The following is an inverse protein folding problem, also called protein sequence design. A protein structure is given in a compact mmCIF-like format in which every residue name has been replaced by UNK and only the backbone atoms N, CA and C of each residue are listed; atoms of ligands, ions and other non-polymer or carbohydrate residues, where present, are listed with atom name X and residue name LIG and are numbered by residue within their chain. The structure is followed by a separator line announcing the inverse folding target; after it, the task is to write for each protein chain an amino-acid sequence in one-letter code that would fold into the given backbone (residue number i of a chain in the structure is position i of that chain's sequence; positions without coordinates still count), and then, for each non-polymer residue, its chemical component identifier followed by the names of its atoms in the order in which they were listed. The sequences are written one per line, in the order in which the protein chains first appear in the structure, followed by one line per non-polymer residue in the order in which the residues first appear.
data_IF_076956812675
#
_entry.id   IF_076956812675
#
_cell.length_a   1.000
_cell.length_b   1.000
_cell.length_c   1.000
_cell.angle_alpha   90.00
_cell.angle_beta   90.00
_cell.angle_gamma   90.00
#
_symmetry.space_group_name_H-M   'P 1'
#
loop_
_entity.id
_entity.type
_entity.pdbx_description
1 polymer ?
#
# COMPACT_ATOMS: atom_id res chain seq x y z
N UNK A 1 -107.43 -11.16 4.08
CA UNK A 1 -106.09 -11.13 5.01
C UNK A 1 -104.97 -11.55 4.26
N UNK A 2 -104.44 -10.74 3.47
CA UNK A 2 -103.17 -11.13 2.50
C UNK A 2 -102.16 -11.28 2.89
N UNK A 3 -101.05 -12.44 2.55
CA UNK A 3 -99.59 -12.89 3.09
C UNK A 3 -98.43 -12.29 1.87
N UNK A 4 -98.36 -11.25 2.44
CA UNK A 4 -97.54 -10.82 1.16
C UNK A 4 -95.75 -11.39 1.95
N UNK A 5 -95.49 -12.79 0.93
CA UNK A 5 -93.85 -13.14 0.46
C UNK A 5 -92.81 -12.30 -0.01
N UNK A 6 -91.96 -11.50 1.11
CA UNK A 6 -91.51 -10.86 0.21
C UNK A 6 -89.74 -11.72 0.04
N UNK A 7 -89.29 -11.94 -1.65
CA UNK A 7 -88.34 -12.38 -1.76
C UNK A 7 -86.91 -11.80 -2.05
N UNK A 8 -86.38 -11.95 -1.18
CA UNK A 8 -84.80 -11.08 -0.49
C UNK A 8 -83.53 -12.32 -1.70
N UNK A 9 -83.68 -10.94 -2.69
CA UNK A 9 -82.43 -11.63 -3.53
C UNK A 9 -81.03 -11.44 -2.90
N UNK A 10 -80.33 -12.45 -2.92
CA UNK A 10 -78.92 -11.77 -2.35
C UNK A 10 -78.18 -11.99 -3.46
N UNK A 11 -77.83 -10.85 -3.74
CA UNK A 11 -76.64 -10.54 -5.35
C UNK A 11 -75.28 -10.83 -3.86
N UNK A 12 -74.70 -12.00 -4.18
CA UNK A 12 -73.34 -12.32 -3.92
C UNK A 12 -72.29 -11.93 -4.94
N UNK A 13 -72.05 -10.38 -4.14
CA UNK A 13 -70.68 -9.65 -4.84
C UNK A 13 -69.17 -10.36 -4.13
N UNK A 14 -69.05 -11.47 -5.59
CA UNK A 14 -67.75 -11.69 -5.44
C UNK A 14 -66.42 -11.19 -5.52
N UNK A 15 -65.88 -10.51 -4.86
CA UNK A 15 -64.54 -9.98 -4.90
C UNK A 15 -63.79 -10.89 -5.38
N UNK A 16 -63.23 -10.60 -6.57
CA UNK A 16 -62.51 -11.35 -7.12
C UNK A 16 -61.26 -10.72 -6.45
N UNK A 17 -60.31 -10.97 -5.43
CA UNK A 17 -59.06 -10.63 -4.50
C UNK A 17 -57.60 -11.01 -5.93
N UNK A 18 -57.58 -10.02 -6.28
CA UNK A 18 -56.10 -10.33 -7.31
C UNK A 18 -55.07 -10.49 -6.60
N UNK A 19 -54.95 -11.47 -5.66
CA UNK A 19 -53.55 -11.41 -5.21
C UNK A 19 -52.28 -11.11 -5.59
N UNK A 20 -51.93 -10.24 -6.00
CA UNK A 20 -50.88 -10.04 -5.97
C UNK A 20 -49.49 -10.78 -5.82
N UNK A 21 -49.33 -11.99 -6.40
CA UNK A 21 -48.22 -12.78 -6.33
C UNK A 21 -46.82 -12.49 -6.59
N UNK A 22 -45.87 -11.80 -5.23
CA UNK A 22 -45.14 -11.60 -5.26
C UNK A 22 -44.32 -12.19 -5.92
N UNK A 23 -43.10 -12.00 -6.72
CA UNK A 23 -42.07 -13.10 -7.05
C UNK A 23 -41.25 -13.30 -5.53
N UNK A 24 -41.18 -14.56 -5.52
CA UNK A 24 -40.46 -15.24 -4.27
C UNK A 24 -39.21 -15.80 -4.64
N UNK A 25 -38.31 -15.35 -3.72
CA UNK A 25 -36.47 -15.85 -4.08
C UNK A 25 -35.97 -16.28 -2.98
N UNK A 26 -35.09 -17.68 -2.84
CA UNK A 26 -34.73 -18.04 -2.23
C UNK A 26 -32.96 -18.23 -2.35
N UNK A 27 -31.89 -18.84 -1.09
CA UNK A 27 -30.96 -18.52 -1.26
C UNK A 27 -30.51 -20.38 -1.55
N UNK A 28 -30.28 -20.77 -3.05
CA UNK A 28 -29.96 -22.06 -3.52
C UNK A 28 -29.13 -22.84 -3.09
N UNK A 29 -27.82 -22.09 -2.54
CA UNK A 29 -26.22 -22.34 -2.23
C UNK A 29 -26.41 -21.40 -1.20
N UNK A 30 -25.07 -22.17 0.22
CA UNK A 30 -24.66 -21.42 0.62
C UNK A 30 -23.52 -20.61 0.32
N UNK A 31 -23.54 -19.48 0.82
CA UNK A 31 -22.77 -18.09 0.72
C UNK A 31 -21.64 -18.62 0.38
N UNK A 32 -20.68 -18.05 -0.42
CA UNK A 32 -19.50 -18.01 -0.87
C UNK A 32 -18.62 -16.96 0.11
N UNK A 33 -17.57 -17.69 0.55
CA UNK A 33 -17.10 -17.50 1.40
C UNK A 33 -15.64 -16.94 0.95
N UNK A 34 -14.75 -16.00 1.43
CA UNK A 34 -13.42 -15.29 0.95
C UNK A 34 -13.18 -15.09 2.66
N UNK A 35 -11.86 -15.67 2.35
CA UNK A 35 -10.68 -15.82 3.32
C UNK A 35 -9.76 -14.93 3.10
N UNK A 36 -9.82 -13.56 3.63
CA UNK A 36 -9.39 -12.40 3.33
C UNK A 36 -7.72 -12.46 3.79
N UNK A 37 -6.20 -12.58 3.07
CA UNK A 37 -5.05 -12.80 3.87
C UNK A 37 -4.39 -11.77 2.80
N UNK A 38 -3.77 -11.44 3.25
CA UNK A 38 -2.57 -10.55 2.84
C UNK A 38 -1.00 -10.85 3.54
N UNK A 39 -0.70 -11.21 4.64
CA UNK A 39 0.41 -11.47 5.09
C UNK A 39 0.84 -10.16 6.22
N UNK A 40 1.82 -9.89 5.92
CA UNK A 40 2.32 -9.03 6.58
C UNK A 40 2.81 -7.31 5.35
N UNK A 41 2.08 -6.32 5.86
CA UNK A 41 1.96 -5.30 4.78
C UNK A 41 3.29 -4.03 5.65
N UNK A 42 3.74 -3.70 4.97
CA UNK A 42 4.78 -2.59 5.68
C UNK A 42 4.31 -1.34 5.07
N UNK A 43 4.26 -0.41 5.72
CA UNK A 43 4.02 0.50 5.24
C UNK A 43 5.25 2.03 5.11
N UNK A 44 5.42 2.48 4.00
CA UNK A 44 6.22 3.91 3.64
C UNK A 44 5.90 4.81 4.68
N UNK A 45 7.06 5.72 5.63
CA UNK A 45 6.32 6.59 6.04
C UNK A 45 6.15 8.17 4.76
N UNK A 46 6.91 7.73 3.73
CA UNK A 46 7.07 8.57 2.99
C UNK A 46 5.34 8.98 1.76
N UNK A 47 4.92 7.78 1.83
CA UNK A 47 3.50 7.54 1.58
C UNK A 47 2.28 8.46 1.39
N UNK A 48 2.10 9.01 0.66
CA UNK A 48 0.89 10.42 1.25
C UNK A 48 -0.36 9.50 1.83
N UNK A 49 -0.67 10.52 2.31
CA UNK A 49 -2.23 10.22 3.33
C UNK A 49 -3.02 10.03 1.71
N UNK A 50 -4.29 8.88 2.03
CA UNK A 50 -4.97 8.73 0.32
C UNK A 50 -4.73 7.63 -0.30
N UNK A 51 -3.41 7.50 -0.08
CA UNK A 51 -2.96 6.43 -1.01
C UNK A 51 -3.16 4.65 -0.30
N UNK A 52 -2.62 3.79 -1.90
CA UNK A 52 -3.47 2.68 -1.31
C UNK A 52 -2.24 1.94 -0.94
N UNK A 53 -1.41 1.49 0.16
CA UNK A 53 -0.78 1.05 0.75
C UNK A 53 -0.31 -0.40 0.18
N UNK A 54 -1.25 -1.16 0.24
CA UNK A 54 -1.26 -2.94 -0.59
C UNK A 54 -2.52 -3.05 -1.29
N UNK A 55 -2.95 -3.98 -2.03
CA UNK A 55 -4.10 -4.37 -2.56
C UNK A 55 -3.99 -5.90 -2.67
N UNK A 56 -5.38 -6.21 -2.69
CA UNK A 56 -5.12 -8.48 -2.88
C UNK A 56 -6.70 -8.24 -3.69
N UNK A 57 -7.30 -9.22 -4.47
CA UNK A 57 -7.94 -9.27 -5.13
C UNK A 57 -7.98 -10.73 -5.46
N UNK A 58 -9.26 -11.15 -5.09
CA UNK A 58 -9.84 -12.80 -5.21
C UNK A 58 -10.63 -12.96 -6.27
N UNK A 59 -11.10 -13.99 -7.08
CA UNK A 59 -11.67 -13.98 -7.99
C UNK A 59 -12.45 -14.79 -7.62
N UNK A 60 -13.75 -14.06 -7.89
CA UNK A 60 -14.90 -15.19 -7.93
C UNK A 60 -15.02 -16.48 -8.30
N UNK A 61 -15.47 -17.62 -7.87
CA UNK A 61 -15.91 -18.71 -8.79
C UNK A 61 -16.37 -18.67 -9.59
N UNK A 62 -15.86 -19.07 -11.15
CA UNK A 62 -16.14 -19.15 -12.44
C UNK A 62 -16.84 -20.62 -13.01
N UNK A 63 -17.79 -20.99 -11.54
CA UNK A 63 -18.43 -22.40 -11.80
C UNK A 63 -20.24 -22.13 -12.12
N UNK A 64 -20.65 -22.48 -12.56
CA UNK A 64 -22.14 -21.78 -13.20
C UNK A 64 -22.82 -22.07 -11.57
N UNK A 65 -22.70 -21.94 -10.38
CA UNK A 65 -23.17 -22.23 -9.12
C UNK A 65 -24.23 -21.06 -9.04
N UNK A 66 -25.45 -20.84 -9.17
CA UNK A 66 -26.57 -20.31 -8.72
C UNK A 66 -26.64 -20.36 -7.07
N UNK A 67 -26.65 -18.92 -6.80
CA UNK A 67 -26.80 -18.49 -5.31
C UNK A 67 -28.03 -18.24 -4.89
N UNK A 68 -29.09 -17.61 -6.20
CA UNK A 68 -30.08 -17.55 -5.54
C UNK A 68 -31.00 -17.61 -6.89
N UNK A 69 -32.10 -18.53 -6.74
CA UNK A 69 -33.26 -18.95 -7.59
C UNK A 69 -34.70 -18.35 -7.12
N UNK A 70 -35.36 -17.01 -8.09
CA UNK A 70 -37.06 -16.93 -8.03
C UNK A 70 -37.58 -17.69 -8.66
N UNK A 71 -39.13 -17.47 -8.42
CA UNK A 71 -39.92 -18.71 -8.76
C UNK A 71 -40.36 -17.87 -10.51
N UNK A 72 -40.36 -17.02 -10.94
CA UNK A 72 -40.44 -16.42 -12.06
C UNK A 72 -39.13 -15.22 -12.24
N UNK A 73 -38.67 -14.51 -13.49
CA UNK A 73 -38.02 -13.32 -13.48
C UNK A 73 -38.73 -12.40 -12.62
N UNK A 74 -37.99 -11.78 -12.21
CA UNK A 74 -37.62 -10.62 -11.14
C UNK A 74 -36.38 -9.85 -10.69
N UNK A 75 -37.28 -8.40 -10.28
CA UNK A 75 -35.97 -7.64 -10.41
C UNK A 75 -35.66 -7.84 -8.95
N UNK A 76 -34.47 -7.74 -8.71
CA UNK A 76 -33.48 -8.08 -7.28
C UNK A 76 -32.61 -7.22 -7.06
N UNK A 77 -32.81 -6.42 -5.46
CA UNK A 77 -31.97 -5.34 -5.27
C UNK A 77 -31.27 -6.25 -4.08
N UNK A 78 -29.46 -6.48 -4.29
CA UNK A 78 -28.64 -6.88 -3.30
C UNK A 78 -28.16 -6.06 -2.76
N UNK A 79 -27.58 -6.04 -2.04
CA UNK A 79 -26.91 -4.57 -0.61
C UNK A 79 -25.54 -5.51 -0.78
N UNK A 80 -24.71 -4.48 -0.84
CA UNK A 80 -23.46 -4.70 0.01
C UNK A 80 -23.35 -4.01 1.04
N UNK A 81 -22.46 -4.54 2.04
CA UNK A 81 -22.99 -4.01 3.93
C UNK A 81 -20.91 -4.20 4.20
N UNK A 82 -20.44 -3.72 5.09
CA UNK A 82 -19.48 -3.83 5.73
C UNK A 82 -20.34 -3.88 7.07
N UNK A 83 -19.72 -5.11 7.63
CA UNK A 83 -20.48 -6.03 9.13
C UNK A 83 -19.46 -5.86 10.43
N UNK A 84 -18.23 -5.88 9.65
CA UNK A 84 -17.41 -5.56 11.19
C UNK A 84 -17.27 -4.90 12.23
N UNK A 85 -17.11 -5.38 12.99
CA UNK A 85 -17.19 -4.49 14.21
C UNK A 85 -15.88 -3.84 14.37
N UNK A 86 -16.19 -2.11 14.96
CA UNK A 86 -14.58 -1.37 15.15
C UNK A 86 -14.50 -0.89 14.33
N UNK A 87 -15.26 -0.74 13.10
CA UNK A 87 -14.96 -0.17 11.79
C UNK A 87 -15.51 0.77 11.71
N UNK A 88 -15.26 2.13 11.12
CA UNK A 88 -15.83 3.47 11.35
C UNK A 88 -16.06 3.94 9.72
N UNK A 89 -16.68 4.31 9.04
CA UNK A 89 -17.11 4.70 7.61
C UNK A 89 -16.36 5.91 7.91
N UNK A 90 -15.15 6.62 6.81
CA UNK A 90 -14.64 7.82 6.31
C UNK A 90 -15.21 8.00 5.34
N UNK A 91 -14.29 9.37 4.85
CA UNK A 91 -14.41 9.66 3.46
C UNK A 91 -14.30 8.02 2.50
N UNK A 92 -14.65 8.59 1.11
CA UNK A 92 -14.74 7.27 -0.09
C UNK A 92 -14.86 6.24 0.34
N UNK A 93 -15.97 6.14 1.50
CA UNK A 93 -16.08 4.82 1.68
C UNK A 93 -14.68 3.87 2.18
N UNK A 94 -13.97 4.53 3.13
CA UNK A 94 -12.23 4.10 3.51
C UNK A 94 -13.13 3.80 4.92
N UNK A 95 -12.83 2.62 5.71
CA UNK A 95 -13.50 2.07 7.10
C UNK A 95 -11.81 2.10 7.96
N UNK A 96 -12.06 3.04 9.07
CA UNK A 96 -10.88 3.05 9.93
C UNK A 96 -10.67 2.08 10.81
N UNK A 97 -9.44 1.26 10.99
CA UNK A 97 -9.30 0.37 11.81
C UNK A 97 -8.88 0.83 13.43
N UNK A 98 -8.58 -0.28 14.10
CA UNK A 98 -8.43 -0.17 15.48
C UNK A 98 -6.36 0.41 15.57
N UNK A 99 -6.04 0.13 13.92
CA UNK A 99 -4.18 0.71 13.67
C UNK A 99 -4.45 2.10 13.29
N UNK A 100 -3.73 2.78 14.07
CA UNK A 100 -3.84 4.04 13.84
C UNK A 100 -3.35 4.54 12.40
N UNK A 101 -3.46 5.39 11.63
CA UNK A 101 -3.52 5.84 10.36
C UNK A 101 -3.75 5.02 9.20
N UNK A 102 -4.72 3.59 9.57
CA UNK A 102 -5.27 2.44 8.55
C UNK A 102 -6.65 2.43 8.48
N UNK A 103 -6.53 2.66 7.36
CA UNK A 103 -7.69 1.97 6.94
C UNK A 103 -7.83 1.36 5.74
N UNK A 104 -9.15 0.49 5.48
CA UNK A 104 -9.40 -0.57 5.02
C UNK A 104 -10.36 -0.03 3.74
N UNK A 105 -10.67 -0.23 2.11
CA UNK A 105 -11.48 -0.32 1.29
C UNK A 105 -11.99 -2.17 0.63
N UNK A 106 -13.36 -1.99 0.32
CA UNK A 106 -13.49 -3.10 0.11
C UNK A 106 -14.68 -3.14 -1.09
N UNK A 107 -14.21 -3.61 -2.32
CA UNK A 107 -14.80 -3.34 -3.82
C UNK A 107 -15.13 -4.63 -4.12
N UNK A 108 -15.75 -4.62 -5.37
CA UNK A 108 -16.09 -5.58 -6.34
C UNK A 108 -15.77 -5.17 -7.76
N UNK A 109 -15.50 -5.62 -9.12
CA UNK A 109 -15.39 -5.41 -9.91
C UNK A 109 -15.70 -6.36 -10.93
N UNK A 110 -15.73 -6.14 -12.34
CA UNK A 110 -16.33 -7.12 -13.00
C UNK A 110 -17.70 -6.63 -13.77
N UNK A 111 -18.57 -7.60 -14.09
CA UNK A 111 -20.01 -7.74 -14.47
C UNK A 111 -20.79 -7.02 -13.21
N UNK A 112 -20.66 -6.42 -11.91
CA UNK A 112 -20.44 -5.68 -10.98
C UNK A 112 -19.55 -4.88 -10.20
N UNK A 113 -19.69 -3.70 -10.46
CA UNK A 113 -18.80 -2.91 -10.37
C UNK A 113 -19.16 -1.74 -9.06
N UNK A 114 -18.60 -2.04 -7.67
CA UNK A 114 -19.11 -1.14 -6.00
C UNK A 114 -18.13 -0.94 -5.56
N UNK A 115 -18.23 -0.19 -4.74
CA UNK A 115 -17.42 0.12 -3.55
C UNK A 115 -18.00 -0.05 -2.36
N UNK A 116 -17.89 -0.81 -1.48
CA UNK A 116 -18.55 -1.16 -0.37
C UNK A 116 -19.06 -0.06 0.84
N UNK A 117 -20.23 0.46 1.48
CA UNK A 117 -21.67 -0.19 0.81
C UNK A 117 -21.95 0.41 -0.02
N UNK A 118 -22.77 -0.17 -0.88
CA UNK A 118 -23.58 -0.41 -2.12
C UNK A 118 -24.86 -1.18 -2.33
N UNK A 119 -25.60 -0.59 -3.60
CA UNK A 119 -26.70 -1.71 -3.89
C UNK A 119 -26.58 -1.78 -5.07
N UNK A 120 -26.59 -3.07 -5.35
CA UNK A 120 -26.97 -3.47 -6.80
C UNK A 120 -28.72 -4.28 -7.38
N UNK A 121 -28.99 -3.80 -8.43
CA UNK A 121 -30.34 -4.10 -8.70
C UNK A 121 -29.77 -4.95 -10.15
N UNK A 122 -30.25 -6.32 -10.32
CA UNK A 122 -30.51 -6.84 -11.62
C UNK A 122 -32.04 -7.69 -11.75
N UNK A 123 -31.65 -7.98 -12.78
CA UNK A 123 -33.42 -8.57 -13.29
C UNK A 123 -33.36 -10.24 -14.03
N UNK A 124 -33.94 -10.98 -13.38
CA UNK A 124 -33.64 -12.96 -13.80
C UNK A 124 -34.50 -13.40 -12.89
N UNK A 125 -34.04 -14.79 -13.07
CA UNK A 125 -34.71 -15.47 -12.17
C UNK A 125 -33.76 -16.88 -11.76
N UNK A 126 -32.44 -16.53 -11.72
CA UNK A 126 -31.30 -16.82 -11.18
C UNK A 126 -30.03 -16.40 -10.99
N UNK A 127 -29.42 -16.10 -10.07
CA UNK A 127 -28.48 -14.97 -10.22
C UNK A 127 -26.65 -16.01 -9.46
N UNK A 128 -25.88 -16.03 -10.33
CA UNK A 128 -24.54 -16.11 -9.61
C UNK A 128 -22.86 -15.20 -8.71
N UNK A 129 -21.98 -15.46 -8.57
CA UNK A 129 -21.18 -14.59 -8.61
C UNK A 129 -20.45 -14.61 -9.55
N UNK A 130 -20.34 -15.33 -10.44
CA UNK A 130 -19.41 -15.44 -11.75
C UNK A 130 -18.49 -14.21 -12.72
N UNK A 131 -17.82 -14.21 -12.87
CA UNK A 131 -17.53 -12.81 -13.82
C UNK A 131 -17.17 -11.65 -13.11
N UNK A 132 -16.51 -11.62 -11.63
CA UNK A 132 -16.30 -10.48 -10.60
C UNK A 132 -14.99 -10.89 -10.01
N UNK A 133 -14.49 -10.02 -9.39
CA UNK A 133 -13.70 -10.31 -8.06
C UNK A 133 -13.65 -9.24 -7.36
N UNK A 134 -13.00 -9.76 -5.95
CA UNK A 134 -13.13 -8.74 -5.18
C UNK A 134 -11.77 -8.75 -4.32
N UNK A 135 -11.69 -7.39 -3.94
CA UNK A 135 -10.76 -6.37 -3.80
C UNK A 135 -10.77 -5.60 -2.22
N UNK A 136 -9.55 -5.71 -1.64
CA UNK A 136 -9.69 -5.10 -0.34
C UNK A 136 -7.89 -4.35 -0.68
N UNK A 137 -8.25 -3.30 -0.39
CA UNK A 137 -7.39 -2.25 -0.29
C UNK A 137 -7.01 -1.49 1.05
N UNK A 138 -5.77 -1.74 1.42
CA UNK A 138 -5.08 -1.08 2.55
C UNK A 138 -4.72 0.43 2.37
N UNK A 139 -5.18 1.24 2.77
CA UNK A 139 -4.68 3.19 2.77
C UNK A 139 -4.64 3.72 3.49
N UNK A 140 -3.33 4.52 3.37
CA UNK A 140 -3.15 5.39 4.47
C UNK A 140 -4.09 6.50 4.81
N UNK A 141 -3.81 6.97 5.88
CA UNK A 141 -5.37 7.77 6.83
C UNK A 141 -5.08 8.61 7.84
N UNK A 142 -3.89 8.53 7.76
CA UNK A 142 -3.07 9.68 8.42
C UNK A 142 -1.15 9.99 8.30
N UNK A 143 -0.66 11.14 8.48
CA UNK A 143 1.00 11.07 8.07
C UNK A 143 1.68 10.56 8.59
N UNK A 144 1.17 9.68 10.23
CA UNK A 144 1.43 8.98 11.15
C UNK A 144 0.54 7.56 11.29
N UNK A 145 0.88 6.78 11.28
CA UNK A 145 0.51 5.00 10.84
C UNK A 145 1.01 4.02 12.12
N UNK A 146 -0.03 3.58 12.56
CA UNK A 146 0.41 2.33 13.74
C UNK A 146 0.82 1.38 13.04
N UNK A 147 1.40 0.41 13.77
CA UNK A 147 1.71 -1.19 13.45
C UNK A 147 0.72 -1.86 14.55
N UNK A 148 0.46 -3.27 13.91
CA UNK A 148 -0.62 -4.04 14.61
C UNK A 148 -1.47 -5.35 13.66
N UNK A 149 -2.04 -6.35 13.93
CA UNK A 149 -2.61 -6.80 13.23
C UNK A 149 -4.00 -6.59 12.72
N UNK A 150 -4.73 -6.31 11.98
CA UNK A 150 -6.12 -6.26 11.57
C UNK A 150 -7.10 -7.50 12.15
N UNK A 151 -7.84 -7.03 12.99
CA UNK A 151 -8.44 -7.72 13.59
C UNK A 151 -9.22 -9.05 12.86
N UNK A 152 -9.33 -10.09 13.80
CA UNK A 152 -10.26 -11.02 12.94
C UNK A 152 -11.80 -11.38 13.24
N UNK A 153 -12.26 -11.81 12.21
CA UNK A 153 -13.87 -12.05 11.85
C UNK A 153 -14.88 -11.90 10.54
N UNK A 154 -15.55 -11.16 10.83
CA UNK A 154 -16.42 -11.10 9.38
C UNK A 154 -16.27 -9.66 9.60
N UNK A 155 -16.32 -9.63 7.88
CA UNK A 155 -15.89 -8.23 7.14
C UNK A 155 -16.89 -7.56 6.48
N UNK A 156 -17.08 -8.50 5.37
CA UNK A 156 -18.54 -8.23 4.55
C UNK A 156 -19.48 -9.21 3.82
N UNK A 157 -20.68 -8.62 3.51
CA UNK A 157 -21.82 -9.41 3.15
C UNK A 157 -22.96 -8.54 1.90
N UNK A 158 -23.03 -9.25 1.13
CA UNK A 158 -23.67 -9.20 -0.12
C UNK A 158 -25.04 -10.06 -0.32
N UNK A 159 -25.84 -9.65 -0.75
CA UNK A 159 -26.90 -10.56 -0.84
C UNK A 159 -28.61 -9.72 -0.94
N UNK A 160 -29.14 -10.58 -1.43
CA UNK A 160 -30.67 -9.89 -1.50
C UNK A 160 -31.56 -10.20 -0.13
N UNK A 161 -31.51 -10.01 1.31
CA UNK A 161 -32.04 -9.99 1.98
C UNK A 161 -31.50 -10.89 2.65
N UNK A 162 -30.54 -11.97 2.28
CA UNK A 162 -30.05 -13.18 2.95
C UNK A 162 -28.24 -12.97 1.76
N UNK A 163 -27.49 -13.26 2.83
CA UNK A 163 -26.33 -13.40 2.68
C UNK A 163 -25.81 -14.30 1.72
N UNK A 164 -25.28 -14.38 -0.02
CA UNK A 164 -24.47 -14.91 -1.03
C UNK A 164 -23.00 -14.69 -0.95
N UNK A 165 -22.79 -13.48 -0.63
CA UNK A 165 -20.97 -13.39 -0.88
C UNK A 165 -20.70 -12.94 0.77
N UNK A 166 -19.67 -13.64 1.55
CA UNK A 166 -19.14 -13.08 2.52
C UNK A 166 -17.81 -13.28 2.52
N UNK A 167 -17.42 -11.80 3.54
CA UNK A 167 -15.59 -11.98 3.54
C UNK A 167 -15.75 -12.02 5.15
N UNK A 168 -14.31 -13.00 5.49
CA UNK A 168 -13.83 -13.13 6.61
C UNK A 168 -11.91 -12.92 6.69
N UNK A 169 -11.69 -12.63 7.68
CA UNK A 169 -10.11 -12.54 8.43
C UNK A 169 -9.67 -13.22 9.76
N UNK A 170 -9.09 -14.32 9.51
CA UNK A 170 -8.28 -15.48 10.28
C UNK A 170 -7.99 -14.31 11.10
N UNK A 171 -7.56 -15.09 12.70
CA UNK A 171 -6.17 -14.51 13.27
C UNK A 171 -4.79 -13.90 12.40
N UNK A 172 -3.91 -12.98 12.49
CA UNK A 172 -2.93 -12.90 12.13
C UNK A 172 -2.57 -12.87 10.44
N UNK A 173 -3.87 -12.81 9.56
CA UNK A 173 -4.13 -13.30 8.56
C UNK A 173 -3.48 -11.53 7.84
N UNK A 174 -3.60 -10.61 8.52
CA UNK A 174 -3.27 -8.92 7.71
C UNK A 174 -2.23 -8.70 9.31
N UNK A 175 -1.18 -8.35 8.80
CA UNK A 175 -0.01 -7.53 10.13
C UNK A 175 0.33 -6.62 8.97
N UNK A 176 0.39 -5.07 9.83
CA UNK A 176 0.69 -4.37 9.62
C UNK A 176 2.24 -3.63 10.44
N UNK A 177 2.85 -3.20 9.63
CA UNK A 177 4.08 -3.02 9.79
C UNK A 177 4.62 -1.34 9.60
N UNK A 178 5.00 -0.18 10.42
CA UNK A 178 5.40 1.04 10.08
C UNK A 178 6.09 1.29 10.68
N UNK A 179 7.46 1.00 9.87
CA UNK A 179 8.82 1.33 10.24
C UNK A 179 9.27 3.13 10.10
N UNK A 180 10.30 3.35 10.95
CA UNK A 180 10.66 4.63 10.89
C UNK A 180 11.93 4.90 11.42
N UNK A 181 12.92 5.27 10.41
CA UNK A 181 14.06 6.01 10.99
C UNK A 181 14.31 6.95 10.63
N UNK A 182 14.54 8.18 11.38
CA UNK A 182 15.35 9.73 12.07
C UNK A 182 16.94 9.66 11.61
N UNK A 183 17.27 10.32 10.72
CA UNK A 183 18.55 10.96 10.28
C UNK A 183 19.11 11.90 11.64
N UNK A 184 20.30 10.93 12.69
CA UNK A 184 20.82 11.53 13.55
C UNK A 184 21.56 12.83 13.29
N UNK A 185 21.84 14.13 13.51
CA UNK A 185 22.08 14.97 13.09
C UNK A 185 21.76 16.17 12.14
N UNK A 186 20.26 15.06 11.54
CA UNK A 186 19.52 16.94 11.18
C UNK A 186 19.39 15.83 9.19
N UNK A 187 18.60 15.95 8.83
CA UNK A 187 18.54 15.91 7.03
C UNK A 187 19.85 15.96 5.78
N UNK A 188 20.48 17.29 6.22
CA UNK A 188 21.47 17.99 5.65
C UNK A 188 22.72 17.75 6.63
N UNK A 189 23.66 16.83 6.24
CA UNK A 189 25.18 16.90 6.50
C UNK A 189 26.33 17.29 5.24
N UNK A 190 27.19 18.27 6.30
CA UNK A 190 28.33 18.58 5.30
C UNK A 190 29.73 18.17 6.01
N UNK A 191 30.28 17.71 4.44
CA UNK A 191 31.25 15.82 5.17
C UNK A 191 32.47 17.64 4.08
N UNK A 192 33.22 17.93 5.26
CA UNK A 192 34.94 17.77 4.47
C UNK A 192 35.57 17.31 4.13
N UNK A 193 35.95 17.18 2.75
CA UNK A 193 36.88 16.05 2.42
C UNK A 193 38.34 17.03 2.13
N UNK A 194 38.72 17.66 2.62
CA UNK A 194 40.17 18.45 2.82
C UNK A 194 40.39 19.37 1.84
N UNK A 195 41.70 19.27 1.55
CA UNK A 195 42.37 19.37 0.55
C UNK A 195 43.23 18.75 0.24
N UNK A 196 43.76 18.64 -1.23
CA UNK A 196 44.91 17.75 -2.18
C UNK A 196 45.86 19.15 -3.13
N UNK A 197 46.90 18.52 -3.76
CA UNK A 197 47.72 19.14 -4.36
C UNK A 197 46.92 18.02 -5.92
N UNK A 198 47.31 19.15 -6.52
CA UNK A 198 47.06 18.56 -8.06
C UNK A 198 47.74 17.56 -8.86
N UNK A 199 48.82 17.78 -7.87
CA UNK A 199 49.90 16.82 -8.40
C UNK A 199 50.02 15.35 -7.79
N UNK A 200 48.63 15.06 -6.63
CA UNK A 200 48.44 13.98 -6.07
C UNK A 200 47.36 13.31 -6.79
N UNK A 201 47.16 13.36 -7.99
CA UNK A 201 46.25 13.03 -8.98
C UNK A 201 47.05 12.85 -10.60
N UNK A 202 46.84 11.28 -10.79
CA UNK A 202 48.00 10.70 -11.76
C UNK A 202 47.52 10.64 -12.55
N UNK A 203 46.26 10.68 -13.21
CA UNK A 203 45.44 10.55 -14.43
C UNK A 203 43.98 9.96 -14.21
N UNK A 204 43.23 9.88 -14.84
CA UNK A 204 41.95 9.08 -15.19
C UNK A 204 41.79 8.10 -14.26
N UNK A 205 40.67 8.10 -13.14
CA UNK A 205 40.66 6.86 -12.52
C UNK A 205 41.36 7.09 -11.35
N UNK A 206 42.29 7.77 -11.18
CA UNK A 206 43.18 8.15 -9.63
C UNK A 206 42.15 8.79 -8.87
N UNK A 207 42.63 8.33 -7.15
CA UNK A 207 41.81 9.52 -6.31
C UNK A 207 43.15 9.75 -5.33
N UNK A 208 42.72 10.57 -4.55
CA UNK A 208 43.39 11.33 -3.45
C UNK A 208 42.84 11.94 -2.26
N UNK A 209 43.42 12.07 -1.57
CA UNK A 209 42.65 12.25 -0.19
C UNK A 209 41.59 11.84 0.47
N UNK A 210 40.81 12.76 1.09
CA UNK A 210 39.65 12.20 1.38
C UNK A 210 39.14 11.91 2.73
N UNK A 211 37.90 11.91 3.35
CA UNK A 211 37.32 11.93 4.91
C UNK A 211 36.68 11.28 5.23
N UNK A 212 36.67 9.70 5.97
CA UNK A 212 35.85 9.37 6.54
C UNK A 212 34.43 9.99 7.27
N UNK A 213 32.96 9.62 7.11
CA UNK A 213 31.87 9.97 7.74
C UNK A 213 31.15 8.81 7.63
N UNK A 214 30.22 9.16 8.83
CA UNK A 214 29.42 8.42 9.01
C UNK A 214 27.41 8.71 9.22
N UNK A 215 26.59 8.12 8.22
CA UNK A 215 25.36 8.48 8.23
C UNK A 215 24.85 7.45 9.61
N UNK A 216 23.99 8.42 10.20
CA UNK A 216 23.73 8.05 11.76
C UNK A 216 22.17 7.82 11.73
N UNK A 217 21.71 6.57 11.83
CA UNK A 217 20.17 6.42 11.93
C UNK A 217 19.60 5.99 13.47
N UNK A 218 18.52 6.55 14.23
CA UNK A 218 17.87 5.61 14.41
C UNK A 218 16.62 5.52 14.19
N UNK A 219 16.17 4.09 14.16
CA UNK A 219 15.17 3.83 13.59
C UNK A 219 13.87 2.75 14.89
N UNK A 220 12.74 3.03 14.64
CA UNK A 220 11.95 2.35 15.48
C UNK A 220 11.20 1.32 14.67
N UNK A 221 10.98 0.26 15.13
CA UNK A 221 9.83 -0.44 14.40
C UNK A 221 8.62 -0.70 15.39
N UNK A 222 7.75 0.25 14.20
CA UNK A 222 6.13 -0.25 15.02
C UNK A 222 5.42 -1.80 15.02
N UNK A 223 5.15 -1.54 15.33
CA UNK A 223 4.77 -3.67 16.37
C UNK A 223 3.54 -4.41 15.56
N UNK A 224 4.23 -5.36 15.65
CA UNK A 224 3.22 -6.97 15.54
C UNK A 224 4.04 -8.07 16.58
N UNK A 225 3.55 -9.19 17.16
CA UNK A 225 4.11 -9.77 17.78
C UNK A 225 4.86 -10.84 17.10
N UNK A 226 4.50 -10.90 15.50
CA UNK A 226 5.68 -11.59 14.54
C UNK A 226 6.10 -10.76 13.57
N UNK A 227 6.40 -9.99 13.24
CA UNK A 227 6.23 -8.36 12.29
C UNK A 227 8.13 -8.06 12.26
N UNK A 228 8.47 -7.64 11.06
CA UNK A 228 9.76 -7.71 10.91
C UNK A 228 9.80 -6.29 9.67
N UNK A 229 11.02 -5.73 9.52
CA UNK A 229 10.72 -4.85 8.09
C UNK A 229 12.56 -4.98 8.30
N UNK A 230 12.54 -5.05 6.57
CA UNK A 230 13.84 -4.79 6.05
C UNK A 230 14.17 -3.51 6.27
N UNK A 231 15.66 -2.62 6.49
CA UNK A 231 15.07 -1.24 5.95
C UNK A 231 16.79 -1.44 4.92
N UNK A 232 16.37 -0.37 4.02
CA UNK A 232 16.96 -0.61 2.71
C UNK A 232 17.38 1.05 2.57
N UNK A 233 18.67 1.19 1.77
CA UNK A 233 18.81 2.39 1.73
C UNK A 233 19.39 2.39 -0.05
N UNK A 234 19.11 3.80 -0.68
CA UNK A 234 19.95 3.93 -1.68
C UNK A 234 20.34 5.44 -1.92
N UNK A 235 21.29 5.30 -2.57
CA UNK A 235 22.50 6.54 -2.71
C UNK A 235 21.79 6.78 -4.19
N UNK A 236 21.99 8.69 -4.78
CA UNK A 236 22.04 8.98 -5.98
C UNK A 236 22.49 10.47 -5.98
N UNK A 237 23.11 10.59 -7.14
CA UNK A 237 23.78 12.13 -7.02
C UNK A 237 23.76 12.55 -8.81
N UNK A 238 24.54 13.26 -9.27
CA UNK A 238 24.96 14.18 -10.20
C UNK A 238 26.10 13.07 -10.60
N UNK A 239 26.14 12.21 -11.61
CA UNK A 239 27.29 11.80 -12.20
C UNK A 239 28.46 12.25 -12.90
N UNK A 240 29.73 11.99 -12.58
CA UNK A 240 30.71 12.95 -13.22
C UNK A 240 30.82 12.26 -14.55
N UNK A 241 31.47 13.20 -15.85
CA UNK A 241 31.31 13.07 -16.72
C UNK A 241 32.27 11.63 -17.22
N UNK A 242 31.72 10.65 -18.37
CA UNK A 242 32.10 9.46 -18.66
C UNK A 242 32.34 8.91 -17.33
N UNK A 243 31.67 8.80 -16.35
CA UNK A 243 31.85 7.71 -15.12
C UNK A 243 30.63 6.96 -15.09
N UNK A 244 29.88 6.28 -14.80
CA UNK A 244 29.15 4.95 -14.16
C UNK A 244 28.89 4.83 -12.71
N UNK A 245 27.40 4.53 -12.47
CA UNK A 245 26.76 4.76 -11.58
C UNK A 245 27.52 3.03 -10.53
N UNK A 246 28.06 2.44 -11.01
CA UNK A 246 29.03 1.94 -10.06
C UNK A 246 30.67 2.17 -9.73
N UNK A 247 30.81 2.95 -10.61
CA UNK A 247 32.26 3.99 -9.98
C UNK A 247 31.63 4.82 -8.79
N UNK A 248 30.55 5.42 -8.02
CA UNK A 248 30.52 6.09 -7.70
C UNK A 248 30.95 7.42 -7.15
N UNK A 249 31.32 8.48 -8.22
CA UNK A 249 31.78 9.17 -8.49
C UNK A 249 30.81 10.76 -9.08
N UNK A 250 30.33 11.36 -8.07
CA UNK A 250 30.06 12.52 -8.29
C UNK A 250 30.89 13.78 -9.19
N UNK A 251 29.47 14.41 -9.81
CA UNK A 251 30.25 15.35 -10.40
C UNK A 251 30.64 16.63 -9.76
N UNK A 252 31.27 18.05 -10.16
CA UNK A 252 31.78 19.15 -9.14
C UNK A 252 30.42 19.96 -9.59
N UNK A 253 29.90 20.35 -8.65
CA UNK A 253 28.27 21.28 -8.71
C UNK A 253 28.74 22.21 -8.85
N UNK A 254 29.88 22.81 -7.85
CA UNK A 254 30.50 24.46 -7.87
C UNK A 254 30.86 24.62 -9.26
N UNK A 255 30.24 26.17 -9.67
CA UNK A 255 30.37 26.49 -10.49
C UNK A 255 31.09 28.21 -10.49
N UNK A 256 31.48 28.56 -11.75
CA UNK A 256 32.34 29.93 -11.67
C UNK A 256 33.92 29.91 -12.09
N UNK A 257 34.34 30.75 -11.75
CA UNK A 257 36.04 30.56 -11.72
C UNK A 257 36.76 30.26 -10.89
N UNK A 258 36.04 29.54 -9.74
CA UNK A 258 36.68 29.14 -8.15
C UNK A 258 36.24 27.72 -8.54
N UNK A 259 35.79 27.22 -9.58
CA UNK A 259 35.45 25.80 -9.48
C UNK A 259 36.50 24.83 -9.87
N UNK A 260 36.99 23.91 -9.61
CA UNK A 260 38.12 22.74 -9.85
C UNK A 260 37.09 21.93 -11.11
N UNK A 261 38.08 21.78 -12.28
CA UNK A 261 37.61 21.00 -13.21
C UNK A 261 38.54 19.81 -13.38
N UNK A 262 37.91 18.72 -13.88
CA UNK A 262 37.77 17.26 -14.44
C UNK A 262 37.98 16.74 -13.17
N UNK A 263 37.58 17.24 -11.44
CA UNK A 263 37.84 16.01 -10.01
C UNK A 263 36.51 16.46 -9.92
N UNK A 264 35.81 15.27 -9.30
CA UNK A 264 34.68 14.90 -8.84
C UNK A 264 35.20 14.40 -7.43
N UNK A 265 33.66 13.87 -6.87
CA UNK A 265 34.15 13.32 -5.12
C UNK A 265 33.56 12.38 -5.67
N UNK A 266 34.28 11.02 -5.38
CA UNK A 266 34.26 9.39 -5.10
C UNK A 266 33.59 8.91 -3.80
N UNK A 267 32.54 8.54 -3.90
CA UNK A 267 31.86 7.80 -2.15
C UNK A 267 32.43 6.05 -2.26
N UNK A 268 32.88 6.30 -1.04
CA UNK A 268 32.77 4.80 -0.96
C UNK A 268 32.66 3.71 0.10
N UNK A 269 32.07 2.85 -0.40
CA UNK A 269 31.38 1.57 0.62
C UNK A 269 32.25 0.44 1.11
N UNK A 270 32.47 -0.08 2.09
CA UNK A 270 32.62 -1.34 2.58
C UNK A 270 33.97 -1.26 1.75
N UNK A 271 35.12 -0.33 1.45
CA UNK A 271 36.22 0.10 0.33
C UNK A 271 36.34 -0.48 -0.83
N UNK A 272 34.42 -0.23 -1.23
CA UNK A 272 34.25 -0.42 -2.76
C UNK A 272 33.64 0.46 -3.10
N UNK A 273 33.56 1.26 -4.37
CA UNK A 273 33.03 2.18 -4.63
C UNK A 273 31.56 2.19 -4.44
N UNK A 274 30.92 3.64 -4.05
CA UNK A 274 29.20 2.87 -3.72
C UNK A 274 28.53 3.43 -5.04
N UNK A 275 27.71 2.01 -5.08
CA UNK A 275 27.16 2.31 -6.76
C UNK A 275 25.47 2.82 -6.67
N UNK A 276 25.55 4.12 -6.98
CA UNK A 276 24.09 4.98 -7.52
C UNK A 276 22.99 3.93 -7.89
N UNK A 277 21.94 4.38 -7.41
CA UNK A 277 20.61 3.66 -7.89
C UNK A 277 20.49 2.47 -7.00
N UNK A 278 21.59 1.73 -6.42
CA UNK A 278 22.07 0.36 -6.13
C UNK A 278 20.91 0.49 -4.69
N UNK A 279 20.07 -0.78 -4.29
CA UNK A 279 19.48 -1.28 -3.02
C UNK A 279 20.61 -1.79 -2.12
N UNK A 280 20.86 -1.28 -1.20
CA UNK A 280 21.29 -1.86 0.21
C UNK A 280 20.75 -2.12 1.27
N UNK A 281 20.72 -3.29 1.79
CA UNK A 281 20.03 -3.87 3.37
C UNK A 281 20.89 -3.25 3.88
N UNK A 282 20.22 -2.66 5.34
CA UNK A 282 21.50 -2.07 6.49
C UNK A 282 20.76 -2.45 7.46
N UNK A 283 19.76 -3.14 7.50
CA UNK A 283 19.26 -3.89 8.68
C UNK A 283 17.96 -4.23 8.74
N UNK A 284 17.70 -5.04 9.95
CA UNK A 284 16.60 -5.62 10.04
C UNK A 284 15.45 -5.21 11.29
N UNK A 285 14.44 -4.52 11.48
CA UNK A 285 13.69 -4.23 12.42
C UNK A 285 12.84 -5.24 13.02
N UNK A 286 13.02 -5.64 14.27
CA UNK A 286 12.18 -6.31 15.04
C UNK A 286 10.74 -5.66 15.77
N UNK A 287 9.83 -6.34 15.81
CA UNK A 287 8.62 -5.55 16.51
C UNK A 287 9.11 -5.12 17.63
N UNK A 288 8.67 -3.27 17.66
CA UNK A 288 8.79 -3.14 18.98
C UNK A 288 10.76 -2.41 19.42
N UNK A 289 11.47 -3.11 18.60
CA UNK A 289 12.40 -2.73 18.78
C UNK A 289 13.18 -1.21 18.55
N UNK A 290 13.86 -0.53 18.99
CA UNK A 290 14.34 0.79 18.46
C UNK A 290 16.04 0.31 18.55
N UNK A 291 16.59 0.23 17.03
CA UNK A 291 18.10 0.16 16.68
C UNK A 291 18.67 1.07 16.21
N UNK A 292 19.76 1.10 16.37
CA UNK A 292 20.91 2.77 16.04
C UNK A 292 21.86 1.87 14.87
N UNK A 293 21.85 2.67 13.54
CA UNK A 293 22.48 2.29 12.88
C UNK A 293 23.31 3.39 11.73
N UNK A 294 24.51 2.40 12.26
CA UNK A 294 25.83 3.34 11.33
C UNK A 294 26.07 2.70 10.36
N UNK A 295 26.13 3.75 9.32
CA UNK A 295 26.77 4.02 8.17
C UNK A 295 28.18 4.49 7.81
N UNK A 296 29.44 3.65 7.91
CA UNK A 296 30.55 4.38 7.71
C UNK A 296 30.78 4.60 6.31
N UNK A 297 31.00 5.31 5.58
CA UNK A 297 31.52 6.03 3.80
C UNK A 297 32.51 6.41 3.87
N UNK A 298 33.54 6.93 2.83
CA UNK A 298 34.51 7.63 2.96
C UNK A 298 34.37 8.53 1.40
N UNK A 299 34.64 9.92 1.63
CA UNK A 299 34.72 10.59 0.11
C UNK A 299 35.88 11.04 0.00
N UNK A 300 36.54 10.80 -1.21
CA UNK A 300 37.88 11.50 -1.47
C UNK A 300 37.25 12.24 -3.07
N UNK A 301 38.69 12.65 -3.00
CA UNK A 301 38.88 12.91 -4.76
C UNK A 301 39.39 12.11 -5.80
N UNK A 302 38.28 12.43 -6.31
CA UNK A 302 38.92 11.16 -8.21
C UNK A 302 38.79 11.95 -8.90
N UNK A 303 39.77 11.84 -10.18
CA UNK A 303 40.16 12.27 -11.61
C UNK A 303 39.53 11.87 -12.43
N UNK A 304 38.35 12.09 -13.23
CA UNK A 304 37.31 12.14 -13.92
C UNK A 304 37.52 12.38 -15.34
N UNK A 305 38.55 13.22 -16.22
CA UNK A 305 38.84 13.68 -17.27
C UNK A 305 40.38 13.92 -17.11
N UNK A 306 41.49 14.05 -18.48
CA UNK A 306 42.41 13.53 -18.64
C UNK A 306 42.87 15.04 -18.00
N UNK A 307 42.47 16.63 -17.95
CA UNK A 307 43.32 17.28 -17.64
C UNK A 307 42.44 18.05 -16.30
N UNK A 308 42.50 18.39 -15.64
CA UNK A 308 42.47 19.02 -14.17
C UNK A 308 42.73 20.50 -13.67
N UNK A 309 42.26 21.09 -13.48
CA UNK A 309 42.81 22.24 -12.49
C UNK A 309 42.13 22.50 -11.46
N UNK A 310 43.07 23.40 -10.46
CA UNK A 310 43.06 23.59 -9.11
C UNK A 310 41.55 24.62 -8.97
N UNK A 311 40.78 24.58 -7.68
CA UNK A 311 39.67 25.06 -7.33
C UNK A 311 39.17 24.42 -6.48
N UNK A 312 37.49 24.67 -6.32
CA UNK A 312 36.81 23.98 -5.52
C UNK A 312 36.17 23.07 -5.97
N UNK A 313 35.61 22.12 -4.84
CA UNK A 313 34.80 20.96 -5.64
C UNK A 313 33.89 20.46 -4.18
N UNK A 314 32.35 20.74 -4.59
CA UNK A 314 31.13 20.57 -4.15
C UNK A 314 30.40 19.60 -4.81
N UNK A 315 29.69 18.55 -4.46
CA UNK A 315 28.97 17.74 -4.56
C UNK A 315 27.75 16.99 -3.55
N UNK A 316 26.76 16.73 -4.44
CA UNK A 316 25.67 16.16 -3.30
C UNK A 316 25.64 15.00 -3.88
N UNK A 317 25.11 14.25 -2.50
CA UNK A 317 24.75 12.70 -2.10
C UNK A 317 23.48 12.94 -1.74
N UNK A 318 22.74 12.42 -2.19
CA UNK A 318 21.04 12.07 -2.27
C UNK A 318 21.01 10.50 -1.33
N UNK A 319 20.34 10.61 0.14
CA UNK A 319 20.49 9.24 0.87
C UNK A 319 18.56 9.32 0.73
N UNK A 320 18.35 8.07 0.24
CA UNK A 320 16.97 7.52 0.78
C UNK A 320 17.08 6.14 1.47
N UNK A 321 15.65 6.16 2.07
CA UNK A 321 15.31 4.89 3.50
C UNK A 321 13.82 4.39 2.23
N UNK A 322 14.52 2.99 2.71
CA UNK A 322 12.82 2.17 2.27
C UNK A 322 12.86 0.99 3.20
N UNK A 323 11.58 0.84 3.09
CA UNK A 323 11.71 -0.66 4.35
C UNK A 323 10.54 -1.04 3.35
N UNK A 324 11.01 -2.78 3.32
CA UNK A 324 10.01 -3.80 2.80
C UNK A 324 10.06 -5.40 3.89
#
# INVERSE_FOLDING_TARGET
MSLMKKLTLFIGLMALGTTSAWASCWQSNSAYEINMAMGRVVVSPDLPVGSVIATKTWTMPDNNTIYVTCDRNTTLKSDAKVVAAGLVQGANKVYSTAIPGIGLRFSRKGEISMIYPDSYTTTGSSFRLAGSTFTLDIIKTSTTTGSGTIASGPYTEYGPGFTILKTSLNADAITIVSPSCTILGGKNMNVDIGTIKRADLKGVGTWAGGTPFDIKLECSGGVSVSGYANINTSFSGTLATNTSANQGVLLNEKTGNSAAKGVGVQVIKDNTPLEFNKKYNIGTLQSQETRYITLPLHARFYQYAPTTSTGEVESHLVFNLTYD
#
